data_IF_916264268693
#
_entry.id   IF_916264268693
#
_cell.length_a   1.000
_cell.length_b   1.000
_cell.length_c   1.000
_cell.angle_alpha   90.00
_cell.angle_beta   90.00
_cell.angle_gamma   90.00
#
_symmetry.space_group_name_H-M   'P 1'
#
loop_
_entity.id
_entity.type
_entity.pdbx_description
1 polymer ?
#
# COMPACT_ATOMS: atom_id res chain seq x y z
N UNK A 1 51.83 4.02 1.88
CA UNK A 1 50.59 2.88 1.03
C UNK A 1 49.56 3.24 0.49
N UNK A 2 49.74 3.08 -0.91
CA UNK A 2 49.02 3.17 -2.15
C UNK A 2 47.36 3.40 -2.24
N UNK A 3 46.67 4.43 -2.21
CA UNK A 3 45.38 4.84 -2.76
C UNK A 3 45.04 3.82 -4.04
N UNK A 4 44.19 2.85 -4.54
CA UNK A 4 43.64 2.55 -5.48
C UNK A 4 42.41 3.01 -5.71
N UNK A 5 42.72 3.57 -6.75
CA UNK A 5 41.12 4.14 -7.31
C UNK A 5 40.83 3.83 -8.59
N UNK A 6 39.68 3.06 -8.68
CA UNK A 6 39.10 2.29 -9.23
C UNK A 6 38.58 2.97 -10.62
N UNK A 7 38.91 3.05 -11.66
CA UNK A 7 38.24 3.84 -12.61
C UNK A 7 37.30 3.20 -13.64
N UNK A 8 36.24 3.22 -12.76
CA UNK A 8 35.05 2.15 -13.72
C UNK A 8 33.85 2.71 -13.09
N UNK A 9 33.44 3.65 -12.82
CA UNK A 9 32.04 4.48 -12.18
C UNK A 9 31.93 5.75 -12.84
N UNK A 10 31.42 5.68 -14.18
CA UNK A 10 31.15 6.75 -14.64
C UNK A 10 29.54 6.99 -14.25
N UNK A 11 29.76 8.17 -13.04
CA UNK A 11 28.25 8.79 -13.08
C UNK A 11 27.22 9.03 -14.20
N UNK A 12 26.09 8.52 -13.89
CA UNK A 12 25.17 8.23 -14.89
C UNK A 12 24.63 9.53 -14.31
N UNK A 13 24.12 10.87 -15.08
CA UNK A 13 23.95 12.22 -15.10
C UNK A 13 22.87 12.31 -16.36
N UNK A 14 21.33 12.54 -16.40
CA UNK A 14 20.81 12.45 -17.12
C UNK A 14 20.44 13.58 -18.34
N UNK A 15 21.76 14.03 -18.34
CA UNK A 15 22.36 14.63 -19.61
C UNK A 15 22.67 14.25 -20.70
N UNK A 16 22.66 12.89 -20.82
CA UNK A 16 22.88 12.18 -21.96
C UNK A 16 22.16 11.32 -22.92
N UNK A 17 20.46 11.49 -22.36
CA UNK A 17 19.88 10.57 -22.73
C UNK A 17 18.20 11.27 -23.63
N UNK A 18 19.02 12.35 -23.82
CA UNK A 18 17.61 13.00 -24.60
C UNK A 18 17.94 13.89 -25.36
N UNK A 19 19.55 13.62 -26.24
CA UNK A 19 20.04 14.68 -27.08
C UNK A 19 19.77 13.96 -28.56
N UNK A 20 18.42 13.36 -28.57
CA UNK A 20 18.13 12.62 -30.30
C UNK A 20 16.95 12.96 -30.69
N UNK A 21 16.39 14.58 -30.50
CA UNK A 21 15.10 14.96 -31.82
C UNK A 21 14.61 16.39 -31.12
N UNK A 22 15.34 17.30 -32.23
CA UNK A 22 14.86 18.53 -31.85
C UNK A 22 14.73 18.94 -33.70
N UNK A 23 13.58 19.83 -33.77
CA UNK A 23 12.61 20.40 -34.95
C UNK A 23 11.20 19.77 -35.65
N UNK A 24 10.14 20.46 -35.16
CA UNK A 24 10.14 22.00 -35.29
C UNK A 24 8.40 22.12 -34.83
N UNK A 25 8.07 23.24 -34.37
CA UNK A 25 7.65 24.50 -35.25
C UNK A 25 6.44 25.29 -34.63
N UNK A 26 6.82 26.56 -34.15
CA UNK A 26 5.74 27.32 -33.26
C UNK A 26 4.90 27.72 -34.04
N UNK A 27 3.72 27.82 -33.71
CA UNK A 27 2.45 29.17 -34.02
C UNK A 27 1.74 29.40 -32.70
N UNK A 28 1.48 30.48 -32.42
CA UNK A 28 1.17 31.75 -31.58
C UNK A 28 -0.21 31.68 -32.70
N UNK A 29 -1.38 31.43 -31.52
CA UNK A 29 -2.70 31.79 -31.95
C UNK A 29 -3.42 32.41 -30.80
N UNK A 30 -3.57 33.75 -30.31
CA UNK A 30 -4.16 34.54 -29.48
C UNK A 30 -5.75 34.61 -29.54
N UNK A 31 -6.32 34.17 -28.27
CA UNK A 31 -7.97 34.20 -28.71
C UNK A 31 -8.56 33.67 -27.57
N UNK A 32 -8.92 35.27 -26.40
CA UNK A 32 -10.34 35.17 -25.63
C UNK A 32 -10.17 33.82 -24.53
N UNK A 33 -9.93 34.76 -23.57
CA UNK A 33 -10.63 33.95 -22.27
C UNK A 33 -12.05 34.19 -21.63
N UNK A 34 -12.72 32.98 -22.21
CA UNK A 34 -14.04 33.03 -21.61
C UNK A 34 -13.95 32.35 -20.36
N UNK A 35 -13.70 33.47 -19.42
CA UNK A 35 -14.32 32.71 -17.71
C UNK A 35 -15.88 31.97 -18.17
N UNK A 36 -15.77 30.56 -18.40
CA UNK A 36 -16.71 29.60 -18.12
C UNK A 36 -16.93 29.63 -16.63
N UNK A 37 -18.14 30.32 -16.40
CA UNK A 37 -18.69 29.97 -15.00
C UNK A 37 -19.58 28.58 -15.20
N UNK A 38 -18.16 28.14 -14.13
CA UNK A 38 -18.17 26.28 -13.67
C UNK A 38 -19.73 26.21 -13.36
N UNK A 39 -20.15 25.58 -13.59
CA UNK A 39 -21.75 25.29 -13.73
C UNK A 39 -22.33 24.15 -12.32
N UNK A 40 -22.48 24.85 -11.51
CA UNK A 40 -23.03 24.16 -10.41
C UNK A 40 -23.29 22.95 -10.60
N UNK A 41 -22.20 22.11 -10.23
CA UNK A 41 -22.63 20.44 -10.00
C UNK A 41 -23.76 19.56 -9.10
N UNK A 42 -24.66 19.42 -9.63
CA UNK A 42 -25.61 18.52 -8.85
C UNK A 42 -25.05 17.24 -7.82
N UNK A 43 -25.11 17.94 -6.47
CA UNK A 43 -24.55 16.48 -5.66
C UNK A 43 -25.05 15.08 -5.80
N UNK A 44 -24.25 14.12 -6.21
CA UNK A 44 -24.58 12.57 -6.33
C UNK A 44 -25.86 12.35 -5.64
N UNK A 45 -26.81 11.65 -5.76
CA UNK A 45 -27.80 11.13 -5.12
C UNK A 45 -27.06 9.89 -4.27
N UNK A 46 -26.12 9.37 -4.37
CA UNK A 46 -25.71 8.15 -3.80
C UNK A 46 -24.96 8.86 -2.39
N UNK A 47 -23.79 10.01 -2.47
CA UNK A 47 -22.90 10.46 -1.40
C UNK A 47 -24.38 10.85 0.02
N UNK A 48 -25.66 11.15 -0.38
CA UNK A 48 -26.38 11.41 0.63
C UNK A 48 -26.87 10.06 0.99
N UNK A 49 -26.86 9.00 0.43
CA UNK A 49 -27.15 7.54 1.20
C UNK A 49 -26.08 6.92 2.33
N UNK A 50 -24.75 7.48 1.25
CA UNK A 50 -23.86 6.77 2.08
C UNK A 50 -23.77 7.40 3.63
N UNK A 51 -23.80 8.31 3.78
CA UNK A 51 -23.61 9.44 5.00
C UNK A 51 -24.27 8.99 6.00
N UNK A 52 -25.30 8.72 6.31
CA UNK A 52 -26.53 7.68 6.56
C UNK A 52 -26.16 6.30 7.17
N UNK A 53 -24.80 5.41 6.49
CA UNK A 53 -24.68 4.69 7.06
C UNK A 53 -24.03 4.11 8.81
N UNK A 54 -22.94 4.85 8.69
CA UNK A 54 -22.19 5.08 9.89
C UNK A 54 -23.34 5.36 11.21
N UNK A 55 -24.03 6.22 10.71
CA UNK A 55 -24.96 6.77 12.23
C UNK A 55 -25.81 4.96 12.08
N UNK A 56 -26.60 4.72 11.67
CA UNK A 56 -27.05 3.06 11.98
C UNK A 56 -25.89 2.09 12.62
N UNK A 57 -24.86 1.87 12.10
CA UNK A 57 -23.85 1.23 12.35
C UNK A 57 -23.58 1.59 13.78
N UNK A 58 -23.74 2.45 14.37
CA UNK A 58 -23.15 3.68 15.79
C UNK A 58 -24.72 2.94 16.74
N UNK A 59 -26.11 3.67 16.22
CA UNK A 59 -27.17 3.34 16.80
C UNK A 59 -27.37 1.64 17.00
N UNK A 60 -26.91 0.77 16.12
CA UNK A 60 -26.84 -0.90 16.37
C UNK A 60 -26.05 -0.95 17.77
N UNK A 61 -24.95 -0.38 17.61
CA UNK A 61 -24.14 -1.16 18.63
C UNK A 61 -24.03 -0.54 19.51
N UNK A 62 -24.59 1.22 19.93
CA UNK A 62 -25.39 1.88 21.36
C UNK A 62 -26.69 1.11 21.92
N UNK A 63 -27.22 0.58 21.23
CA UNK A 63 -28.18 -0.17 21.29
C UNK A 63 -28.19 -2.21 22.22
N UNK A 64 -27.28 -2.48 22.12
CA UNK A 64 -26.44 -3.63 22.50
C UNK A 64 -26.51 -4.24 23.88
N UNK A 65 -27.12 -4.97 23.64
CA UNK A 65 -27.11 -6.01 25.48
C UNK A 65 -26.22 -6.80 25.80
N UNK A 66 -25.59 -6.74 24.60
CA UNK A 66 -25.02 -8.26 24.92
C UNK A 66 -23.97 -8.17 26.49
N UNK A 67 -23.51 -8.94 26.84
CA UNK A 67 -22.32 -9.36 27.81
C UNK A 67 -20.83 -8.98 27.18
N UNK A 68 -20.27 -8.30 27.96
CA UNK A 68 -18.78 -8.35 27.97
C UNK A 68 -17.92 -9.85 27.45
N UNK A 69 -16.84 -9.81 26.75
CA UNK A 69 -16.45 -10.95 26.06
C UNK A 69 -15.86 -11.54 27.47
N UNK A 70 -15.70 -12.82 27.83
CA UNK A 70 -14.61 -13.68 29.16
C UNK A 70 -13.54 -13.76 28.40
N UNK A 71 -12.29 -12.67 28.74
CA UNK A 71 -11.23 -13.08 28.18
C UNK A 71 -10.15 -13.41 29.24
N UNK A 72 -10.60 -13.48 30.39
CA UNK A 72 -9.84 -14.36 31.43
C UNK A 72 -8.59 -15.24 31.02
N UNK A 73 -8.47 -15.89 30.05
CA UNK A 73 -7.89 -16.96 29.24
C UNK A 73 -7.11 -16.02 28.34
N UNK A 74 -7.39 -14.94 27.76
CA UNK A 74 -6.27 -14.31 26.96
C UNK A 74 -5.14 -13.75 27.66
N UNK A 75 -3.78 -14.18 26.82
CA UNK A 75 -2.60 -13.04 27.08
C UNK A 75 -2.48 -11.85 26.41
N UNK A 76 -2.18 -10.59 27.21
CA UNK A 76 -2.48 -9.36 26.27
C UNK A 76 -0.82 -9.39 25.77
N UNK A 77 -0.48 -8.91 24.33
CA UNK A 77 0.83 -9.05 23.66
C UNK A 77 1.38 -7.35 23.60
N UNK A 78 2.01 -6.51 23.39
CA UNK A 78 1.96 -5.47 22.68
C UNK A 78 3.06 -5.36 21.38
N UNK A 79 2.35 -5.03 20.28
CA UNK A 79 2.91 -5.03 19.05
C UNK A 79 3.33 -4.01 18.42
N UNK A 80 4.62 -3.63 18.90
CA UNK A 80 5.14 -2.27 18.42
C UNK A 80 5.15 -2.29 17.18
N UNK A 81 4.59 -1.36 16.30
CA UNK A 81 4.32 -1.10 14.74
C UNK A 81 5.58 -0.60 14.61
N UNK A 82 5.64 -1.34 13.68
CA UNK A 82 7.45 0.02 12.57
C UNK A 82 6.53 0.05 10.83
N UNK A 83 7.67 1.48 10.55
CA UNK A 83 7.15 1.79 9.08
C UNK A 83 7.53 0.73 8.32
N UNK A 84 6.06 0.91 7.34
CA UNK A 84 6.49 -0.10 5.67
C UNK A 84 8.02 0.71 5.10
N UNK A 85 8.63 -0.31 4.29
CA UNK A 85 7.84 -2.01 3.75
C UNK A 85 8.19 -3.34 4.95
N UNK A 86 8.83 -2.76 6.47
CA UNK A 86 9.23 -3.58 7.38
C UNK A 86 7.73 -4.27 7.83
N UNK A 87 7.86 -5.04 8.57
CA UNK A 87 6.37 -5.70 9.05
C UNK A 87 7.25 -5.93 11.15
N UNK A 88 6.76 -6.24 12.06
CA UNK A 88 6.82 -5.91 13.38
C UNK A 88 7.14 -7.23 13.93
N UNK A 89 7.96 -7.43 15.02
CA UNK A 89 7.93 -8.99 15.28
C UNK A 89 6.94 -9.82 15.50
N UNK A 90 7.34 -10.93 15.07
CA UNK A 90 6.33 -12.45 15.05
C UNK A 90 6.77 -13.77 14.69
N UNK A 91 5.51 -14.29 15.74
CA UNK A 91 5.63 -15.77 15.32
C UNK A 91 4.97 -16.21 14.52
N UNK A 92 5.89 -17.17 13.09
CA UNK A 92 4.76 -17.74 11.94
C UNK A 92 4.12 -18.61 12.70
N UNK A 93 4.13 -19.49 13.58
CA UNK A 93 3.27 -20.79 14.19
C UNK A 93 3.36 -19.70 15.62
N UNK A 94 1.56 -19.83 16.09
CA UNK A 94 1.50 -19.32 17.40
C UNK A 94 1.97 -20.06 18.41
N UNK A 95 2.46 -19.84 19.47
CA UNK A 95 3.05 -20.14 20.95
C UNK A 95 1.55 -20.03 21.77
N UNK A 96 1.32 -21.15 22.54
CA UNK A 96 0.01 -21.43 23.38
C UNK A 96 -0.97 -21.06 23.05
N UNK A 97 -2.11 -19.92 23.82
CA UNK A 97 -3.56 -19.88 23.37
C UNK A 97 -3.72 -19.07 22.13
N UNK A 98 -4.95 -18.16 21.93
CA UNK A 98 -5.28 -16.95 21.22
C UNK A 98 -5.20 -15.93 22.39
N UNK A 99 -4.29 -14.86 21.82
CA UNK A 99 -3.41 -13.35 22.51
C UNK A 99 -4.83 -12.43 22.46
N UNK A 100 -4.60 -11.16 23.36
CA UNK A 100 -4.84 -10.11 22.85
C UNK A 100 -3.67 -9.34 22.55
N UNK A 101 -4.02 -8.50 20.87
CA UNK A 101 -2.80 -8.03 20.23
C UNK A 101 -2.82 -6.60 20.78
N UNK A 102 -2.29 -5.85 21.03
CA UNK A 102 -2.69 -4.65 21.54
C UNK A 102 -2.06 -3.92 20.76
N UNK A 103 -2.23 -2.29 20.12
CA UNK A 103 -1.65 -2.09 18.92
C UNK A 103 -2.27 -0.62 19.22
N UNK A 104 -1.30 0.67 19.24
CA UNK A 104 -1.39 1.95 18.91
C UNK A 104 -1.15 2.34 17.58
N UNK A 105 -1.89 3.15 16.96
CA UNK A 105 -1.96 4.00 15.93
C UNK A 105 -2.59 5.58 16.15
N UNK A 106 -1.41 6.41 15.69
CA UNK A 106 -1.86 8.07 15.89
C UNK A 106 -1.91 8.03 14.41
N UNK A 107 -2.72 8.88 14.07
CA UNK A 107 -3.28 9.75 12.78
C UNK A 107 -2.31 11.09 12.94
N UNK A 108 -1.57 11.11 11.21
CA UNK A 108 -0.76 12.00 11.21
C UNK A 108 -1.52 12.66 9.53
N UNK A 109 -1.47 14.34 9.64
CA UNK A 109 -2.06 15.15 8.15
C UNK A 109 -0.61 15.27 8.12
N UNK A 110 -0.28 15.37 6.81
CA UNK A 110 1.23 15.63 6.37
C UNK A 110 1.26 15.78 5.19
N UNK A 111 2.04 16.97 4.58
CA UNK A 111 2.52 17.11 3.30
C UNK A 111 3.58 15.89 2.78
N UNK A 112 3.56 15.34 1.98
CA UNK A 112 4.04 14.21 1.37
C UNK A 112 4.50 14.25 -0.19
N UNK A 113 5.61 14.62 -0.86
CA UNK A 113 6.36 14.46 -2.24
C UNK A 113 5.87 13.51 -2.61
N UNK A 114 5.15 13.51 -3.60
CA UNK A 114 4.97 11.96 -4.43
C UNK A 114 5.59 11.60 -5.58
N UNK A 115 6.38 12.77 -5.85
CA UNK A 115 7.03 12.54 -7.51
C UNK A 115 8.16 14.07 -7.03
N UNK A 116 9.62 13.23 -6.80
CA UNK A 116 10.39 14.78 -6.73
C UNK A 116 10.70 15.42 -7.87
N UNK A 117 10.55 14.61 -9.10
CA UNK A 117 11.15 14.87 -10.71
C UNK A 117 9.79 15.83 -11.00
N UNK A 118 8.55 16.27 -10.56
CA UNK A 118 7.29 16.90 -11.56
C UNK A 118 6.87 17.95 -9.80
N UNK A 119 7.70 17.58 -8.64
CA UNK A 119 7.12 18.62 -7.63
C UNK A 119 5.41 17.89 -7.35
N UNK A 120 5.05 17.18 -7.57
CA UNK A 120 4.10 16.44 -7.10
C UNK A 120 4.32 16.30 -6.04
N UNK A 121 2.76 16.72 -4.88
CA UNK A 121 2.49 16.63 -3.80
C UNK A 121 0.92 16.45 -3.31
N UNK A 122 1.37 15.93 -2.14
CA UNK A 122 -0.23 15.42 -1.33
C UNK A 122 -0.25 15.78 0.30
N UNK A 123 -1.44 16.42 0.72
CA UNK A 123 -1.57 16.42 1.67
C UNK A 123 -2.18 14.74 2.60
N UNK A 124 -1.23 13.72 2.61
CA UNK A 124 -1.24 12.40 3.12
C UNK A 124 -2.12 12.50 4.14
N UNK A 125 -3.07 11.72 4.44
CA UNK A 125 -3.92 11.19 5.90
C UNK A 125 -3.46 10.09 5.89
N UNK A 126 -2.63 9.41 7.35
CA UNK A 126 -1.61 8.52 7.03
C UNK A 126 -2.24 8.10 8.50
N UNK A 127 -1.93 6.36 8.66
CA UNK A 127 -1.53 6.04 10.11
C UNK A 127 -0.62 5.86 10.60
N UNK A 128 0.11 6.55 12.07
CA UNK A 128 1.63 6.06 11.70
C UNK A 128 2.08 7.14 11.11
N UNK A 129 1.79 8.13 10.18
CA UNK A 129 2.99 9.24 9.87
C UNK A 129 3.14 8.35 8.45
N UNK A 130 3.19 7.23 7.80
CA UNK A 130 3.22 6.38 6.68
C UNK A 130 2.04 5.87 5.33
N UNK A 131 2.52 6.23 4.29
CA UNK A 131 1.58 5.53 3.50
C UNK A 131 2.11 3.89 2.64
N UNK A 132 1.78 3.21 3.16
CA UNK A 132 1.13 2.40 3.35
C UNK A 132 0.76 2.79 5.10
N UNK A 133 -0.16 3.08 6.14
CA UNK A 133 0.15 2.97 6.95
C UNK A 133 0.56 1.26 7.36
N UNK A 134 1.37 1.03 9.03
CA UNK A 134 1.77 -0.16 9.01
C UNK A 134 1.10 -1.73 9.22
N UNK A 135 1.94 -2.62 9.09
CA UNK A 135 1.43 -3.72 8.71
C UNK A 135 1.06 -4.15 10.29
N UNK A 136 -0.09 -4.85 10.16
CA UNK A 136 -0.27 -5.57 11.68
C UNK A 136 -0.07 -7.27 11.22
N UNK A 137 0.11 -8.07 12.27
CA UNK A 137 0.32 -9.35 12.11
C UNK A 137 -0.51 -10.00 13.59
N UNK A 138 -0.89 -10.73 13.71
CA UNK A 138 -1.50 -11.45 14.26
C UNK A 138 -2.46 -12.85 13.84
N UNK A 139 -2.54 -13.99 15.10
CA UNK A 139 -2.71 -15.02 14.25
C UNK A 139 -4.67 -15.29 14.69
N UNK A 140 -4.93 -16.24 13.73
CA UNK A 140 -6.40 -16.80 13.91
C UNK A 140 -7.06 -17.31 15.23
N UNK A 141 -8.09 -16.16 15.82
CA UNK A 141 -8.35 -16.44 17.11
C UNK A 141 -8.01 -15.03 18.18
N UNK A 142 -6.85 -14.72 17.93
CA UNK A 142 -6.45 -13.06 18.41
C UNK A 142 -7.64 -12.34 18.67
N UNK A 143 -7.55 -11.88 19.45
CA UNK A 143 -8.41 -10.44 19.62
C UNK A 143 -7.15 -9.43 19.47
N UNK A 144 -7.10 -8.37 18.35
CA UNK A 144 -7.10 -7.20 18.25
C UNK A 144 -7.68 -6.30 19.07
N UNK A 145 -6.66 -5.42 19.90
CA UNK A 145 -7.20 -4.17 20.68
C UNK A 145 -6.55 -2.88 19.88
N UNK A 146 -7.13 -2.57 19.33
CA UNK A 146 -6.19 -1.04 18.69
C UNK A 146 -6.63 0.48 19.57
N UNK A 147 -6.08 0.85 19.68
CA UNK A 147 -5.96 2.44 20.52
C UNK A 147 -5.94 2.91 19.27
N UNK A 148 -6.69 3.89 18.71
CA UNK A 148 -6.85 5.14 17.61
C UNK A 148 -6.93 6.45 18.14
N UNK A 149 -5.56 7.30 17.75
CA UNK A 149 -5.73 8.62 18.65
C UNK A 149 -5.60 9.63 16.80
N UNK A 150 -6.72 10.64 17.47
CA UNK A 150 -6.09 11.99 16.32
C UNK A 150 -5.95 13.39 17.47
N UNK A 151 -4.98 13.73 16.83
CA UNK A 151 -4.02 14.52 17.38
C UNK A 151 -5.04 16.11 17.42
N UNK A 152 -5.00 16.71 18.39
CA UNK A 152 -5.86 17.91 18.35
C UNK A 152 -5.47 18.98 17.24
N UNK A 153 -4.35 19.28 16.39
CA UNK A 153 -3.54 19.78 15.45
C UNK A 153 -4.42 19.37 13.74
N UNK A 154 -5.02 17.77 13.70
CA UNK A 154 -5.53 17.66 13.06
C UNK A 154 -6.89 18.07 12.77
N UNK A 155 -7.37 18.54 11.01
CA UNK A 155 -7.98 19.22 10.89
C UNK A 155 -9.31 18.45 10.05
N UNK A 156 -9.09 16.74 10.14
CA UNK A 156 -10.48 15.80 10.01
C UNK A 156 -10.54 14.80 11.13
N UNK A 157 -11.94 13.95 10.65
CA UNK A 157 -12.14 13.03 11.40
C UNK A 157 -12.09 12.08 10.80
N UNK A 158 -11.47 11.04 11.60
CA UNK A 158 -10.99 9.45 11.05
C UNK A 158 -11.66 8.65 12.09
N UNK A 159 -11.59 7.48 11.34
CA UNK A 159 -11.83 6.41 11.61
C UNK A 159 -11.65 4.96 11.37
N UNK A 160 -11.58 3.99 11.09
CA UNK A 160 -11.09 2.41 10.64
C UNK A 160 -12.03 1.27 10.60
N UNK A 161 -12.20 0.94 9.33
CA UNK A 161 -12.34 -0.04 8.74
C UNK A 161 -11.50 -1.60 8.76
N UNK A 162 -11.47 -2.41 9.50
CA UNK A 162 -11.01 -3.43 9.25
C UNK A 162 -11.74 -4.67 8.78
N UNK A 163 -11.09 -4.99 6.95
CA UNK A 163 -11.83 -6.00 6.29
C UNK A 163 -11.99 -7.40 7.01
N UNK A 164 -10.76 -7.38 7.96
CA UNK A 164 -10.77 -8.74 9.08
C UNK A 164 -11.68 -8.92 9.86
N UNK A 165 -12.10 -7.64 9.87
CA UNK A 165 -13.11 -7.98 11.17
C UNK A 165 -14.89 -7.94 11.06
N UNK A 166 -15.81 -7.63 11.72
CA UNK A 166 -16.79 -8.05 11.77
C UNK A 166 -18.13 -7.50 12.57
N UNK A 167 -19.07 -6.48 11.82
CA UNK A 167 -20.17 -5.51 12.31
C UNK A 167 -19.70 -4.57 12.11
N UNK A 168 -20.21 -3.25 12.49
CA UNK A 168 -20.05 -1.92 12.46
C UNK A 168 -19.33 -1.21 11.29
N UNK A 169 -19.95 -1.66 10.36
CA UNK A 169 -19.11 -1.25 8.92
C UNK A 169 -17.40 -1.66 9.32
N UNK A 170 -16.58 -2.57 9.82
CA UNK A 170 -15.67 -3.15 9.87
C UNK A 170 -14.85 -2.37 10.98
N UNK A 171 -15.63 -1.59 11.92
CA UNK A 171 -14.88 -1.10 12.99
C UNK A 171 -15.76 0.76 13.04
N UNK A 172 -15.77 0.86 11.99
CA UNK A 172 -15.54 2.69 11.47
C UNK A 172 -16.11 2.85 12.01
N UNK A 173 -18.04 2.45 11.92
CA UNK A 173 -19.16 2.79 13.06
C UNK A 173 -18.91 3.62 14.18
N UNK A 174 -17.78 2.76 14.67
CA UNK A 174 -17.59 2.74 16.20
C UNK A 174 -16.45 3.43 16.55
N UNK A 175 -15.66 3.72 15.66
CA UNK A 175 -14.34 4.74 15.65
C UNK A 175 -14.04 6.07 15.28
N UNK A 176 -14.90 6.65 14.94
CA UNK A 176 -14.91 7.88 14.54
C UNK A 176 -14.36 8.82 15.96
N UNK A 177 -12.75 9.40 15.47
CA UNK A 177 -12.27 10.32 16.22
C UNK A 177 -11.87 11.93 15.80
N UNK A 178 -12.19 12.62 16.40
CA UNK A 178 -12.36 13.99 16.14
C UNK A 178 -10.74 14.48 16.65
N UNK A 179 -10.39 15.53 16.21
CA UNK A 179 -9.17 16.15 16.60
C UNK A 179 -9.15 16.08 18.53
N UNK A 180 -8.25 15.34 18.74
CA UNK A 180 -7.98 15.53 20.25
C UNK A 180 -8.65 14.31 20.47
N UNK A 181 -9.49 13.48 20.18
CA UNK A 181 -10.09 12.41 20.18
C UNK A 181 -8.81 10.86 20.33
N UNK A 182 -9.24 10.22 21.36
CA UNK A 182 -8.72 8.59 21.22
C UNK A 182 -10.52 8.05 21.17
N UNK A 183 -10.26 6.50 20.57
CA UNK A 183 -10.87 5.52 20.85
C UNK A 183 -10.32 4.31 21.01
N UNK A 184 -10.80 2.95 21.66
CA UNK A 184 -10.41 1.82 22.01
C UNK A 184 -11.22 0.62 21.03
N UNK A 185 -10.65 0.25 19.75
CA UNK A 185 -11.60 -1.04 19.19
C UNK A 185 -10.75 -2.15 19.35
N UNK A 186 -11.80 -2.98 20.12
CA UNK A 186 -11.76 -4.80 19.98
C UNK A 186 -12.08 -5.18 19.09
N UNK A 187 -11.63 -7.02 18.28
CA UNK A 187 -12.62 -7.37 17.39
C UNK A 187 -11.65 -8.32 17.80
N UNK A 188 -11.95 -9.32 17.37
CA UNK A 188 -11.52 -11.28 16.97
C UNK A 188 -11.06 -11.79 15.16
N UNK A 189 -10.10 -12.11 15.50
CA UNK A 189 -9.37 -12.23 13.85
C UNK A 189 -9.92 -13.88 14.30
N UNK A 190 -10.79 -14.05 12.70
CA UNK A 190 -12.00 -15.35 12.70
C UNK A 190 -11.22 -15.87 11.50
N UNK A 191 -10.24 -14.73 10.35
CA UNK A 191 -10.32 -15.23 9.20
C UNK A 191 -8.72 -15.52 8.63
N UNK A 192 -8.32 -16.67 8.74
CA UNK A 192 -7.00 -16.53 8.07
C UNK A 192 -6.41 -15.56 6.82
N UNK A 193 -5.49 -15.06 6.23
CA UNK A 193 -5.72 -14.27 5.09
C UNK A 193 -4.64 -12.66 5.35
N UNK A 194 -4.37 -11.95 4.17
CA UNK A 194 -4.06 -10.99 4.41
C UNK A 194 -5.63 -9.47 3.98
N UNK A 195 -5.62 -8.77 4.94
CA UNK A 195 -6.28 -7.90 4.68
C UNK A 195 -6.62 -6.06 4.48
N UNK A 196 -7.40 -5.44 3.66
CA UNK A 196 -6.79 -4.07 3.84
C UNK A 196 -7.56 -3.86 4.83
N UNK A 197 -7.02 -2.53 5.66
CA UNK A 197 -7.56 -1.78 6.51
C UNK A 197 -7.62 -0.25 6.32
N UNK A 198 -8.64 0.56 6.34
CA UNK A 198 -8.92 1.90 5.69
C UNK A 198 -9.55 3.07 6.44
N UNK A 199 -9.16 4.46 6.33
CA UNK A 199 -10.75 4.86 6.75
C UNK A 199 -11.65 5.18 5.97
N UNK A 200 -12.47 5.55 6.82
CA UNK A 200 -14.19 5.28 6.17
C UNK A 200 -14.98 6.37 6.99
N UNK A 201 -15.10 7.83 6.96
CA UNK A 201 -15.31 8.57 7.72
C UNK A 201 -17.09 8.75 7.16
N UNK A 202 -17.44 8.53 6.10
CA UNK A 202 -18.81 8.33 5.50
C UNK A 202 -18.69 9.23 3.99
N UNK A 203 -19.72 8.99 3.19
CA UNK A 203 -19.80 9.40 2.19
C UNK A 203 -18.99 10.18 1.07
N UNK A 204 -18.29 10.92 0.37
CA UNK A 204 -17.57 11.27 -0.11
C UNK A 204 -16.38 11.36 0.28
N UNK A 205 -16.44 11.66 1.38
CA UNK A 205 -14.74 11.63 2.55
C UNK A 205 -14.29 10.02 2.42
N UNK A 206 -15.02 9.39 2.35
CA UNK A 206 -14.15 7.64 2.14
C UNK A 206 -13.31 7.56 1.19
N UNK A 207 -13.82 7.47 -0.20
CA UNK A 207 -12.57 7.63 -0.91
C UNK A 207 -11.59 8.51 -0.77
N UNK A 208 -12.02 9.73 -0.80
CA UNK A 208 -11.15 10.83 -0.61
C UNK A 208 -10.16 10.93 0.57
N UNK A 209 -9.99 10.17 2.04
CA UNK A 209 -9.52 9.71 2.97
C UNK A 209 -8.03 8.36 2.21
N UNK A 210 -9.35 7.35 1.45
CA UNK A 210 -7.82 6.43 1.03
C UNK A 210 -6.76 6.38 -0.13
N UNK A 211 -7.67 7.93 -1.25
CA UNK A 211 -6.50 7.89 -2.32
C UNK A 211 -5.74 9.21 -1.43
N UNK A 212 -6.09 9.51 -0.12
CA UNK A 212 -4.82 10.54 0.27
C UNK A 212 -4.14 9.53 0.89
N UNK A 213 -4.18 7.92 1.07
CA UNK A 213 -2.61 7.62 1.64
C UNK A 213 -3.34 6.55 2.87
N UNK A 214 -4.52 7.17 3.17
CA UNK A 214 -4.86 6.42 5.10
C UNK A 214 -5.62 5.07 4.80
N UNK A 215 -4.66 4.07 4.67
CA UNK A 215 -5.02 2.61 4.05
C UNK A 215 -3.49 1.86 4.75
N UNK A 216 -3.95 0.48 4.67
CA UNK A 216 -2.49 -0.13 5.43
C UNK A 216 -3.58 -1.75 5.41
N UNK A 217 -2.53 -2.57 5.74
CA UNK A 217 -3.03 -4.05 6.06
C UNK A 217 -2.87 -4.62 7.00
N UNK A 218 -3.24 -5.99 7.68
CA UNK A 218 -3.47 -6.52 8.22
C UNK A 218 -3.23 -7.67 7.98
N UNK A 219 -2.19 -8.70 8.48
CA UNK A 219 -1.78 -10.29 8.11
C UNK A 219 -2.48 -10.95 9.32
N UNK A 220 -3.69 -11.74 9.00
CA UNK A 220 -3.93 -13.16 10.36
C UNK A 220 -3.35 -14.19 9.93
N UNK A 221 -2.27 -14.86 10.40
CA UNK A 221 -1.61 -16.14 10.41
C UNK A 221 -2.59 -17.39 10.37
N UNK A 222 -2.16 -18.41 9.90
CA UNK A 222 -3.37 -19.66 10.13
C UNK A 222 -2.22 -19.88 12.09
N UNK A 223 -3.02 -20.37 12.71
CA UNK A 223 -2.37 -20.96 13.81
C UNK A 223 -1.06 -21.58 14.04
N UNK A 224 -0.65 -22.81 13.17
CA UNK A 224 -0.17 -23.27 13.17
C UNK A 224 0.75 -23.09 11.44
N UNK A 225 0.63 -21.94 10.97
CA UNK A 225 1.42 -20.97 9.77
C UNK A 225 0.96 -21.40 8.55
N UNK A 226 1.89 -20.41 7.66
CA UNK A 226 1.59 -20.93 6.39
C UNK A 226 1.97 -22.34 5.94
N UNK A 227 0.91 -22.98 4.65
CA UNK A 227 1.06 -24.34 4.38
C UNK A 227 0.63 -24.15 2.60
N UNK A 228 1.29 -25.78 1.70
CA UNK A 228 1.25 -25.63 0.63
C UNK A 228 -0.14 -26.20 0.48
N UNK A 229 -0.27 -26.38 -0.91
CA UNK A 229 -2.03 -27.34 -1.70
C UNK A 229 -1.83 -28.70 -0.77
N UNK A 230 -0.71 -29.34 0.02
CA UNK A 230 -0.83 -30.68 0.25
C UNK A 230 -0.68 -30.28 2.15
N UNK A 231 -0.72 -29.56 2.45
CA UNK A 231 -0.64 -29.05 4.01
C UNK A 231 0.94 -29.24 4.54
N UNK A 232 2.06 -28.83 3.47
CA UNK A 232 2.93 -28.78 4.07
C UNK A 232 3.45 -27.58 4.57
N UNK A 233 4.23 -27.47 5.63
CA UNK A 233 4.62 -26.51 6.66
C UNK A 233 5.19 -25.09 5.40
N UNK A 234 5.03 -24.23 5.09
CA UNK A 234 5.92 -23.17 4.22
C UNK A 234 6.87 -22.09 5.46
N UNK A 235 7.55 -21.52 4.89
CA UNK A 235 8.36 -20.86 6.10
C UNK A 235 9.14 -19.61 5.10
N UNK A 236 8.92 -18.75 5.64
CA UNK A 236 9.78 -17.24 4.93
C UNK A 236 10.67 -17.01 5.61
N UNK A 237 12.34 -16.63 5.58
CA UNK A 237 13.06 -15.99 6.06
C UNK A 237 12.47 -14.49 6.49
N UNK A 238 12.03 -13.55 5.12
CA UNK A 238 11.58 -12.16 6.02
C UNK A 238 10.73 -11.67 4.88
N UNK A 239 10.09 -10.88 5.34
CA UNK A 239 8.87 -10.19 5.24
C UNK A 239 9.24 -8.69 4.78
N UNK A 240 8.72 -8.43 3.00
CA UNK A 240 8.14 -7.23 2.73
C UNK A 240 6.50 -6.97 2.44
N UNK A 241 6.64 -5.71 3.03
CA UNK A 241 5.04 -4.79 2.78
C UNK A 241 5.25 -4.03 2.22
N UNK A 242 4.24 -4.29 0.98
CA UNK A 242 4.57 -2.84 -0.05
C UNK A 242 2.77 -2.68 -0.14
N UNK A 243 2.66 -1.49 0.10
CA UNK A 243 1.00 -0.63 0.03
C UNK A 243 1.18 -0.05 -1.68
N UNK A 244 0.48 -0.19 -2.32
CA UNK A 244 0.25 0.67 -3.41
C UNK A 244 -0.81 1.31 -3.50
N UNK A 245 -0.48 2.65 -3.58
CA UNK A 245 -1.55 3.64 -3.67
C UNK A 245 -1.83 4.70 -5.10
N UNK A 246 -3.11 4.47 -4.98
CA UNK A 246 -3.04 5.52 -6.16
C UNK A 246 -3.80 7.09 -6.40
N UNK A 247 -2.91 8.02 -6.51
CA UNK A 247 -3.00 9.59 -6.42
C UNK A 247 -3.64 10.25 -7.61
N UNK A 248 -4.91 10.78 -7.22
CA UNK A 248 -5.83 11.91 -8.31
C UNK A 248 -5.01 13.31 -8.14
N UNK A 249 -4.17 13.56 -8.28
CA UNK A 249 -3.32 14.89 -8.24
C UNK A 249 -4.22 16.12 -8.70
N UNK A 250 -4.69 17.53 -8.23
CA UNK A 250 -5.80 18.28 -9.20
C UNK A 250 -4.66 18.72 -9.84
N UNK A 251 -4.73 19.26 -11.15
CA UNK A 251 -3.73 19.81 -11.93
C UNK A 251 -4.41 21.34 -12.65
N UNK A 252 -3.75 22.21 -12.82
CA UNK A 252 -4.27 24.02 -13.30
C UNK A 252 -4.43 23.19 -14.69
N UNK A 253 -4.48 24.39 -15.49
CA UNK A 253 -4.78 24.28 -16.54
C UNK A 253 -3.82 24.48 -17.64
N UNK A 254 -2.53 25.25 -17.16
CA UNK A 254 -1.03 24.66 -18.32
C UNK A 254 -0.57 23.17 -18.08
N UNK A 255 -1.55 22.12 -16.89
CA UNK A 255 -0.87 20.80 -16.58
C UNK A 255 0.15 20.76 -15.57
N UNK A 256 0.52 21.64 -14.90
CA UNK A 256 1.10 21.60 -13.59
C UNK A 256 0.50 21.08 -12.58
N UNK A 257 1.06 20.47 -11.50
CA UNK A 257 0.25 19.96 -10.06
C UNK A 257 0.10 21.35 -9.27
N UNK A 258 -1.32 21.39 -8.49
CA UNK A 258 -1.49 22.09 -7.46
C UNK A 258 -1.04 21.87 -6.52
N UNK A 259 -0.54 23.39 -5.50
CA UNK A 259 -0.60 22.87 -4.02
C UNK A 259 -1.65 23.59 -3.23
N UNK A 260 -1.17 23.29 -2.39
CA UNK A 260 -2.98 23.50 -1.06
C UNK A 260 -2.12 23.50 0.22
N UNK A 261 -2.28 24.61 1.18
CA UNK A 261 -1.97 25.27 2.17
C UNK A 261 -2.31 24.24 3.52
N UNK A 262 -3.35 23.05 2.93
CA UNK A 262 -3.61 22.51 4.86
C UNK A 262 -4.49 21.11 3.84
N UNK A 263 -4.86 20.26 5.28
CA UNK A 263 -5.26 18.89 4.20
C UNK A 263 -6.94 20.01 4.16
N UNK A 264 -7.54 19.11 3.38
CA UNK A 264 -8.75 19.36 2.91
C UNK A 264 -8.97 20.28 1.83
N UNK A 265 -8.35 21.30 1.88
CA UNK A 265 -8.40 22.62 0.95
C UNK A 265 -8.66 22.33 -0.62
N UNK A 266 -8.11 21.09 -0.97
CA UNK A 266 -8.08 20.48 -2.42
C UNK A 266 -9.33 19.79 -2.43
N UNK A 267 -10.28 19.57 -1.42
CA UNK A 267 -11.22 18.47 -1.49
C UNK A 267 -12.13 18.51 -2.53
N UNK A 268 -12.85 19.40 -2.96
CA UNK A 268 -13.54 19.89 -4.22
C UNK A 268 -12.78 19.17 -5.48
N UNK A 269 -11.33 19.64 -5.95
CA UNK A 269 -10.72 19.94 -7.14
C UNK A 269 -10.38 17.98 -6.89
N UNK A 270 -9.58 17.41 -6.00
CA UNK A 270 -9.41 15.71 -5.65
C UNK A 270 -10.53 15.65 -6.30
N UNK A 271 -11.56 15.56 -5.76
CA UNK A 271 -12.88 14.45 -5.64
C UNK A 271 -13.29 14.89 -7.26
N UNK A 272 -13.21 16.17 -8.35
CA UNK A 272 -13.13 16.52 -9.44
C UNK A 272 -12.13 15.67 -10.35
N UNK A 273 -10.95 15.02 -9.95
CA UNK A 273 -9.81 13.91 -10.50
C UNK A 273 -10.17 12.93 -10.02
N UNK A 274 -10.84 12.60 -8.91
CA UNK A 274 -10.90 10.87 -8.85
C UNK A 274 -12.09 10.58 -9.34
N UNK A 275 -13.08 11.51 -9.75
CA UNK A 275 -14.32 11.01 -11.07
C UNK A 275 -13.62 10.56 -12.14
N UNK A 276 -12.47 11.02 -12.24
CA UNK A 276 -12.05 10.59 -13.78
C UNK A 276 -11.53 9.23 -13.63
N UNK A 277 -11.23 8.49 -12.34
CA UNK A 277 -10.95 7.02 -12.24
C UNK A 277 -9.48 6.69 -13.10
N UNK A 278 -8.70 7.44 -13.22
CA UNK A 278 -7.77 7.78 -13.72
C UNK A 278 -6.35 8.33 -12.85
N UNK A 279 -5.87 7.76 -12.31
CA UNK A 279 -4.66 8.17 -11.33
C UNK A 279 -3.56 8.59 -12.18
N UNK A 280 -2.75 9.85 -11.16
CA UNK A 280 -1.59 10.66 -11.72
C UNK A 280 -0.68 10.05 -11.64
N UNK A 281 -0.66 9.48 -10.15
CA UNK A 281 0.45 8.27 -10.06
C UNK A 281 -0.31 7.18 -9.40
N UNK A 282 0.51 6.24 -9.25
CA UNK A 282 0.26 4.69 -8.42
C UNK A 282 1.22 3.99 -8.41
N UNK A 283 1.84 4.61 -6.87
CA UNK A 283 2.96 4.52 -6.30
C UNK A 283 3.75 3.33 -5.42
N UNK A 284 4.67 2.86 -5.10
CA UNK A 284 4.71 2.13 -3.80
C UNK A 284 5.02 2.80 -2.53
N UNK A 285 4.64 2.51 -1.36
CA UNK A 285 5.00 3.17 -0.27
C UNK A 285 5.19 4.54 -0.35
N UNK A 286 4.39 5.35 -0.90
CA UNK A 286 3.84 6.58 -0.72
C UNK A 286 4.26 7.64 -2.06
N UNK A 287 5.56 7.00 -2.52
CA UNK A 287 6.14 8.10 -3.57
C UNK A 287 6.98 7.12 -4.75
N UNK A 288 6.82 8.00 -5.88
CA UNK A 288 7.34 7.21 -6.91
C UNK A 288 9.13 7.33 -6.30
N UNK A 289 9.94 5.92 -6.51
CA UNK A 289 10.81 5.43 -6.32
C UNK A 289 11.47 5.20 -4.65
N UNK A 290 10.33 5.27 -4.14
CA UNK A 290 10.33 5.04 -2.63
C UNK A 290 10.61 3.84 -1.75
N UNK A 291 11.07 2.55 -2.87
CA UNK A 291 11.51 1.29 -2.76
C UNK A 291 12.41 0.95 -4.06
N UNK A 292 13.15 1.83 -4.01
CA UNK A 292 14.62 1.57 -5.16
C UNK A 292 15.68 2.43 -4.60
N UNK A 293 16.71 2.44 -5.35
CA UNK A 293 18.15 2.83 -5.24
C UNK A 293 18.72 2.21 -3.70
N UNK A 294 19.38 3.59 -2.93
CA UNK A 294 19.19 3.28 -1.02
C UNK A 294 18.32 2.64 -0.27
N UNK A 295 16.84 2.49 -0.87
CA UNK A 295 16.00 1.93 -0.26
C UNK A 295 15.51 0.56 -0.80
N UNK A 296 15.86 0.12 -1.71
CA UNK A 296 15.80 -0.64 -2.37
C UNK A 296 15.90 -2.53 -1.32
N UNK A 297 14.76 -3.12 -1.51
CA UNK A 297 14.50 -4.19 -0.68
C UNK A 297 16.04 -5.16 -0.98
N UNK A 298 16.47 -5.57 0.10
CA UNK A 298 17.19 -6.80 0.14
C UNK A 298 17.31 -8.42 0.25
N UNK A 299 17.79 -9.11 -0.50
CA UNK A 299 17.46 -10.71 0.43
C UNK A 299 18.90 -11.33 -0.68
N UNK A 300 19.13 -12.40 -0.33
CA UNK A 300 20.24 -13.56 -0.66
C UNK A 300 19.08 -14.33 -1.46
N UNK A 301 20.42 -15.15 -2.63
CA UNK A 301 20.53 -16.57 -3.04
C UNK A 301 19.60 -17.43 -1.88
N UNK A 302 18.44 -18.34 -1.74
CA UNK A 302 18.36 -19.46 -1.28
C UNK A 302 17.31 -18.52 0.34
N UNK A 303 17.24 -17.31 -0.02
CA UNK A 303 16.14 -16.77 1.02
C UNK A 303 14.48 -16.76 0.36
N UNK A 304 14.06 -16.78 1.41
CA UNK A 304 12.58 -17.31 1.07
C UNK A 304 12.35 -15.25 1.66
N UNK A 305 11.53 -14.79 0.78
CA UNK A 305 10.78 -13.23 0.97
C UNK A 305 9.11 -13.92 1.20
N UNK A 306 8.36 -13.19 1.57
CA UNK A 306 6.74 -13.40 2.10
C UNK A 306 6.73 -11.75 1.52
N UNK A 307 6.26 -11.50 0.68
CA UNK A 307 5.55 -10.30 -0.06
C UNK A 307 4.08 -10.11 0.25
N UNK A 308 4.05 -9.39 1.07
CA UNK A 308 2.49 -9.07 1.52
C UNK A 308 2.34 -7.24 0.41
N UNK A 309 1.17 -7.74 -0.75
CA UNK A 309 0.37 -6.11 -1.28
C UNK A 309 -0.48 -5.72 -1.09
N UNK A 310 -0.45 -4.84 -0.67
CA UNK A 310 -2.11 -4.16 -0.41
C UNK A 310 -2.69 -3.07 -1.38
N UNK A 311 -3.55 -3.06 -2.31
CA UNK A 311 -4.10 -1.95 -2.87
C UNK A 311 -5.75 -1.74 -2.58
N UNK A 312 -6.08 -0.60 -2.10
CA UNK A 312 -6.81 -0.51 -1.01
C UNK A 312 -8.24 -0.03 -2.39
N UNK A 313 -8.03 0.49 -3.20
CA UNK A 313 -9.03 1.04 -4.13
C UNK A 313 -8.85 0.71 -5.75
N UNK A 314 -7.88 1.13 -6.14
CA UNK A 314 -7.98 0.41 -7.41
C UNK A 314 -7.33 -0.88 -7.90
N UNK A 315 -7.68 -1.72 -8.82
CA UNK A 315 -6.52 -2.97 -8.99
C UNK A 315 -5.22 -2.99 -9.77
N UNK A 316 -3.96 -3.97 -9.49
CA UNK A 316 -3.02 -4.09 -8.77
C UNK A 316 -2.91 -5.88 -9.78
N UNK A 317 -1.71 -5.61 -10.60
CA UNK A 317 -1.28 -6.84 -10.97
C UNK A 317 0.15 -7.00 -10.49
N UNK A 318 0.67 -7.17 -9.52
CA UNK A 318 1.98 -7.41 -8.97
C UNK A 318 3.05 -8.65 -9.73
N UNK A 319 4.08 -8.19 -10.22
CA UNK A 319 5.35 -9.01 -11.01
C UNK A 319 6.28 -9.05 -10.19
N UNK A 320 7.30 -10.16 -10.14
CA UNK A 320 8.84 -10.19 -10.05
C UNK A 320 9.14 -10.21 -11.00
N UNK A 321 10.28 -9.19 -11.61
CA UNK A 321 10.81 -9.21 -12.88
C UNK A 321 11.79 -10.05 -12.70
N UNK A 322 12.21 -11.22 -13.19
CA UNK A 322 13.49 -12.07 -13.03
C UNK A 322 13.05 -13.15 -11.90
N UNK A 323 12.30 -13.25 -11.29
CA UNK A 323 11.65 -14.40 -10.76
C UNK A 323 9.83 -14.97 -10.78
N UNK A 324 9.30 -15.12 -9.84
CA UNK A 324 8.05 -15.84 -9.57
C UNK A 324 7.72 -15.72 -8.16
N UNK A 325 6.08 -15.95 -8.16
CA UNK A 325 5.47 -16.47 -7.06
C UNK A 325 5.49 -17.89 -6.99
N UNK A 326 6.46 -18.26 -5.90
CA UNK A 326 6.43 -19.42 -5.94
C UNK A 326 5.00 -20.48 -5.19
N UNK A 327 4.59 -19.43 -4.21
CA UNK A 327 3.16 -19.59 -3.71
C UNK A 327 2.46 -18.40 -3.36
N UNK A 328 1.04 -18.61 -4.09
CA UNK A 328 0.37 -16.74 -4.26
C UNK A 328 -1.07 -17.54 -3.80
N UNK A 329 -1.04 -16.50 -2.49
CA UNK A 329 -2.62 -16.29 -1.89
C UNK A 329 -3.18 -14.65 -2.51
N UNK A 330 -4.17 -14.85 -3.54
CA UNK A 330 -4.47 -14.18 -3.53
C UNK A 330 -6.51 -13.66 -3.00
N UNK A 331 -6.12 -14.57 -2.11
CA UNK A 331 -7.77 -14.81 -1.29
C UNK A 331 -7.34 -14.88 0.61
N UNK A 332 -7.46 -16.01 0.81
CA UNK A 332 -7.13 -16.59 1.92
C UNK A 332 -5.98 -17.23 2.31
N UNK A 333 -5.48 -18.08 3.71
CA UNK A 333 -4.57 -18.63 3.66
C UNK A 333 -5.21 -20.27 4.36
N UNK A 334 -6.11 -20.02 4.13
CA UNK A 334 -7.21 -21.50 4.27
C UNK A 334 -7.14 -22.14 3.04
N UNK A 335 -7.15 -21.40 1.68
CA UNK A 335 -7.20 -21.94 0.48
C UNK A 335 -5.43 -22.04 -0.28
N UNK A 336 -5.51 -23.56 -0.81
CA UNK A 336 -4.10 -23.95 -1.41
C UNK A 336 -3.72 -22.72 -1.84
N UNK A 337 -2.48 -21.81 -2.20
CA UNK A 337 -2.00 -21.00 -2.99
C UNK A 337 -1.75 -21.42 -4.61
N UNK A 338 -1.82 -20.56 -4.87
CA UNK A 338 -1.56 -20.89 -6.52
C UNK A 338 -0.02 -20.92 -6.31
N UNK A 339 0.70 -21.82 -7.34
CA UNK A 339 1.61 -21.88 -7.59
C UNK A 339 2.36 -21.89 -9.00
N UNK A 340 4.14 -21.31 -8.72
CA UNK A 340 4.52 -20.97 -10.12
C UNK A 340 4.19 -19.89 -11.25
N UNK A 341 3.69 -18.68 -10.36
CA UNK A 341 2.86 -17.27 -11.00
C UNK A 341 3.98 -16.83 -11.36
N UNK A 342 3.54 -16.30 -12.52
CA UNK A 342 4.14 -14.75 -13.61
C UNK A 342 4.21 -13.67 -12.76
N UNK A 343 3.02 -13.69 -13.03
CA UNK A 343 1.79 -12.00 -12.14
C UNK A 343 0.98 -12.44 -11.31
N UNK A 344 0.38 -12.00 -10.52
CA UNK A 344 -1.03 -12.17 -9.93
C UNK A 344 -1.73 -11.01 -9.65
N UNK A 345 -3.11 -11.15 -9.32
CA UNK A 345 -3.77 -10.03 -9.12
C UNK A 345 -4.66 -9.61 -7.84
N UNK A 346 -4.23 -8.55 -7.51
CA UNK A 346 -4.70 -8.02 -5.88
C UNK A 346 -6.06 -6.90 -6.42
N UNK A 347 -7.48 -7.60 -6.13
CA UNK A 347 -8.06 -6.38 -6.57
C UNK A 347 -8.45 -5.09 -5.33
N UNK A 348 -8.52 -3.93 -6.07
CA UNK A 348 -9.32 -3.09 -5.27
C UNK A 348 -9.75 -3.35 -4.18
N UNK A 349 -9.46 -3.21 -2.62
CA UNK A 349 -10.09 -3.36 -2.10
C UNK A 349 -9.61 -4.47 -0.91
N UNK A 350 -8.54 -4.91 -1.48
CA UNK A 350 -7.81 -6.09 -0.73
C UNK A 350 -6.16 -6.44 -0.68
N UNK A 351 -6.12 -7.47 0.34
CA UNK A 351 -4.41 -7.37 -0.09
C UNK A 351 -3.86 -8.87 -0.16
N UNK A 352 -3.26 -9.40 -0.89
CA UNK A 352 -2.68 -10.34 -1.65
C UNK A 352 -1.31 -11.06 -0.54
N UNK A 353 -0.87 -11.97 -0.64
CA UNK A 353 0.48 -11.99 -0.84
C UNK A 353 1.05 -13.35 -1.31
N UNK A 354 2.29 -13.00 -1.64
CA UNK A 354 3.56 -14.04 -2.37
C UNK A 354 4.92 -14.48 -1.74
N UNK A 355 5.03 -15.85 -2.02
CA UNK A 355 6.14 -16.44 -1.43
C UNK A 355 7.60 -16.85 -2.77
N UNK A 356 8.13 -16.14 -2.14
CA UNK A 356 9.22 -16.42 -3.45
C UNK A 356 10.45 -16.81 -2.95
N UNK A 357 11.43 -18.27 -3.32
CA UNK A 357 12.73 -18.08 -2.98
C UNK A 357 13.85 -17.75 -3.89
N UNK A 358 14.69 -16.73 -3.79
CA UNK A 358 15.43 -16.23 -4.62
C UNK A 358 16.50 -17.08 -4.85
N UNK A 359 16.72 -17.47 -6.43
CA UNK A 359 17.29 -18.39 -7.31
C UNK A 359 18.83 -17.77 -7.95
N UNK A 360 18.63 -16.43 -7.99
CA UNK A 360 20.11 -16.08 -9.08
C UNK A 360 20.01 -14.67 -8.41
N UNK A 361 21.40 -13.79 -7.95
CA UNK A 361 21.58 -12.61 -7.45
C UNK A 361 21.32 -11.94 -8.66
N UNK A 362 21.83 -10.37 -8.45
CA UNK A 362 20.89 -9.07 -9.02
C UNK A 362 20.34 -8.21 -8.81
N UNK A 363 19.64 -7.07 -9.61
CA UNK A 363 18.57 -6.18 -9.38
C UNK A 363 17.29 -6.75 -9.94
N UNK A 364 16.52 -7.00 -9.08
CA UNK A 364 14.97 -7.59 -9.40
C UNK A 364 13.97 -6.13 -9.43
N UNK A 365 12.98 -5.99 -9.73
CA UNK A 365 12.27 -5.37 -10.14
C UNK A 365 11.01 -5.59 -9.58
N UNK A 366 10.01 -5.36 -8.92
CA UNK A 366 8.51 -5.70 -8.35
C UNK A 366 7.81 -4.88 -8.83
N UNK A 367 6.69 -4.71 -9.29
CA UNK A 367 6.24 -4.09 -10.29
C UNK A 367 4.38 -4.46 -10.10
N UNK A 368 3.75 -3.50 -10.59
CA UNK A 368 2.44 -3.71 -11.21
C UNK A 368 2.36 -3.76 -12.68
N UNK A 369 2.16 -4.64 -13.47
CA UNK A 369 2.64 -5.23 -14.31
C UNK A 369 1.69 -4.33 -15.57
N UNK A 370 1.13 -4.00 -15.14
CA UNK A 370 0.36 -2.73 -16.35
C UNK A 370 1.70 -1.47 -16.61
N UNK A 371 2.79 -1.97 -17.37
CA UNK A 371 3.76 -0.98 -17.84
C UNK A 371 3.88 -0.27 -17.70
N UNK A 372 2.62 0.74 -17.92
CA UNK A 372 2.42 1.92 -17.89
C UNK A 372 2.39 2.61 -16.49
N UNK A 373 1.65 1.85 -15.52
CA UNK A 373 1.38 1.99 -14.19
C UNK A 373 3.00 1.78 -13.29
N UNK A 374 4.26 1.10 -13.99
CA UNK A 374 4.68 0.48 -13.46
C UNK A 374 6.27 1.64 -13.78
N UNK A 375 6.22 1.71 -15.07
CA UNK A 375 7.19 2.83 -15.84
C UNK A 375 7.40 4.02 -15.54
N UNK A 376 6.06 4.39 -15.90
CA UNK A 376 5.45 5.70 -16.17
C UNK A 376 4.50 6.46 -14.70
N UNK A 377 4.37 5.56 -13.73
CA UNK A 377 3.40 6.56 -12.84
C UNK A 377 3.96 6.11 -11.66
N UNK A 378 5.18 5.16 -11.15
CA UNK A 378 6.02 4.74 -9.95
C UNK A 378 5.42 3.88 -9.01
N UNK A 379 4.54 2.66 -9.95
CA UNK A 379 4.04 1.45 -9.54
C UNK A 379 5.59 0.30 -9.40
N UNK A 380 6.60 0.87 -9.08
CA UNK A 380 8.34 0.32 -9.17
C UNK A 380 8.59 0.33 -7.48
N UNK A 381 9.15 -1.05 -7.42
CA UNK A 381 9.58 -1.08 -6.21
C UNK A 381 11.40 -2.13 -6.89
N UNK A 382 12.35 -2.31 -6.08
CA UNK A 382 13.60 -3.24 -6.58
C UNK A 382 14.23 -3.97 -5.59
N UNK A 383 14.51 -5.30 -5.62
CA UNK A 383 15.18 -6.10 -4.71
C UNK A 383 16.58 -6.52 -5.36
N UNK A 384 17.61 -5.80 -4.01
CA UNK A 384 18.78 -6.35 -4.73
C UNK A 384 19.28 -7.52 -4.08
N UNK A 385 19.57 -8.39 -4.66
CA UNK A 385 19.66 -9.73 -4.23
C UNK A 385 21.51 -10.19 -3.97
N UNK A 386 21.74 -10.81 -2.94
CA UNK A 386 23.16 -10.86 -2.92
C UNK A 386 23.77 -12.43 -3.60
N UNK A 387 24.67 -13.17 -3.86
CA UNK A 387 24.66 -14.44 -4.22
C UNK A 387 25.82 -15.19 -5.50
N UNK A 388 25.58 -16.12 -5.66
CA UNK A 388 26.45 -16.46 -7.25
C UNK A 388 25.41 -16.85 -7.86
N UNK A 389 25.83 -16.55 -9.53
CA UNK A 389 24.81 -16.65 -10.73
C UNK A 389 25.18 -18.03 -11.23
N UNK A 390 23.79 -18.46 -11.34
CA UNK A 390 23.85 -20.16 -11.99
C UNK A 390 23.60 -19.89 -13.28
N UNK A 391 24.34 -20.28 -14.09
CA UNK A 391 24.08 -20.57 -15.40
C UNK A 391 23.23 -22.00 -16.01
N UNK A 392 23.45 -22.48 -14.61
CA UNK A 392 22.61 -24.08 -14.75
C UNK A 392 20.46 -23.66 -15.24
N UNK A 393 20.65 -22.07 -14.51
CA UNK A 393 19.66 -21.46 -14.99
C UNK A 393 19.23 -20.98 -16.01
N UNK A 394 20.32 -19.74 -15.88
CA UNK A 394 20.17 -18.53 -17.43
C UNK A 394 21.82 -18.50 -17.94
N UNK A 395 22.34 -18.57 -18.78
CA UNK A 395 23.08 -18.03 -19.34
C UNK A 395 23.37 -17.51 -20.83
N UNK A 396 23.99 -16.17 -21.02
CA UNK A 396 24.25 -15.41 -22.35
C UNK A 396 25.38 -16.50 -23.17
N UNK A 397 25.05 -16.90 -23.69
CA UNK A 397 25.79 -18.17 -24.93
C UNK A 397 26.54 -17.29 -25.68
N UNK A 398 25.72 -16.44 -26.41
CA UNK A 398 26.65 -14.92 -27.51
C UNK A 398 26.35 -13.83 -26.50
N UNK A 399 26.99 -12.63 -26.40
CA UNK A 399 26.45 -11.32 -26.49
C UNK A 399 26.25 -10.52 -27.81
N UNK A 400 24.82 -9.58 -27.72
CA UNK A 400 24.48 -8.81 -28.56
C UNK A 400 25.50 -8.10 -29.75
N UNK A 401 25.56 -8.81 -30.90
CA UNK A 401 26.70 -8.87 -32.39
C UNK A 401 25.60 -8.25 -33.40
N UNK A 402 26.46 -7.63 -34.21
CA UNK A 402 25.96 -7.71 -35.63
C UNK A 402 25.52 -8.95 -36.13
N UNK A 403 24.47 -8.89 -36.75
CA UNK A 403 24.30 -10.02 -37.38
C UNK A 403 24.33 -9.97 -39.55
N UNK A 404 24.81 -10.78 -40.42
CA UNK A 404 24.58 -10.28 -41.81
C UNK A 404 23.68 -10.54 -42.21
N UNK A 405 22.97 -9.81 -43.29
CA UNK A 405 21.74 -9.34 -43.22
C UNK A 405 21.00 -10.54 -44.60
#
# INVERSE_FOLDING_TARGET
>A
MTKFINPGLTKTSRRNVLRGSILAGAAAMTGASAMAARRPQQPLKADAVSRNLHKAAADGASASTAKPADLSGYTRVKQELVAPPFAPEHEQVATGGPKIIEITMVTEERLMVVDEDTGASVWALTYNGSVPGPLIICHEGDMVELTLRNPADSMMEHNIDFHASTGALGGGGLTHVYPGEECVLRWKATKPGCFTYHCAPGGAMIPYHVAHGMNGAIMVLPRDGLKDGQGNPLRYDSIAYIGEQDYYLPMDENGDYKSYDAAGDDYADSLEAMRTLVPTHQVFNGAVGALTGEHALKAKVGETVLMVHNSCNVDSRPHLIGGHGNYVWESSFTDPPLTGMETWFVRGGSAAAAMYTFEQPGVYAYVNHNLIIGAMLGGTAHFVVEGAWDNTLMEQVVEPRPFES
#
